data_IF_323344398721
#
_entry.id   IF_323344398721
#
_cell.length_a   1.000
_cell.length_b   1.000
_cell.length_c   1.000
_cell.angle_alpha   90.00
_cell.angle_beta   90.00
_cell.angle_gamma   90.00
#
_symmetry.space_group_name_H-M   'P 1'
#
loop_
_entity.id
_entity.type
_entity.pdbx_description
1 polymer ?
#
# COMPACT_ATOMS: atom_id res chain seq x y z
N UNK A 1 -16.59 -3.90 -7.26
CA UNK A 1 -15.68 -4.35 -5.21
C UNK A 1 -14.06 -3.87 -5.15
N UNK A 2 -13.98 -3.99 -3.42
CA UNK A 2 -13.06 -2.92 -3.33
C UNK A 2 -12.19 -4.22 -3.40
N UNK A 3 -10.72 -3.21 -3.68
CA UNK A 3 -9.74 -3.74 -3.92
C UNK A 3 -9.13 -4.66 -2.39
N UNK A 4 -8.37 -5.30 -2.12
CA UNK A 4 -7.88 -5.85 -1.01
C UNK A 4 -8.73 -5.89 0.48
N UNK A 5 -9.36 -4.82 0.55
CA UNK A 5 -10.07 -4.32 2.21
C UNK A 5 -12.06 -3.83 2.00
N UNK A 6 -12.63 -4.31 2.43
CA UNK A 6 -13.66 -4.02 2.45
C UNK A 6 -14.52 -4.07 3.73
N UNK A 7 -15.80 -3.93 3.99
CA UNK A 7 -16.61 -3.93 5.10
C UNK A 7 -16.62 -5.31 5.95
N UNK A 8 -16.38 -6.20 5.06
CA UNK A 8 -16.00 -7.94 5.96
C UNK A 8 -14.87 -7.87 6.73
N UNK A 9 -13.62 -6.95 6.13
CA UNK A 9 -12.14 -7.09 6.70
C UNK A 9 -11.95 -7.23 8.05
N UNK A 10 -11.66 -8.20 8.61
CA UNK A 10 -11.51 -8.08 10.00
C UNK A 10 -10.19 -7.99 10.15
N UNK A 11 -10.02 -7.09 10.56
CA UNK A 11 -8.14 -6.84 10.81
C UNK A 11 -7.92 -7.24 12.72
N UNK A 12 -6.82 -7.92 12.49
CA UNK A 12 -5.79 -7.85 14.27
C UNK A 12 -4.58 -7.12 13.80
N UNK A 13 -3.92 -7.02 15.03
CA UNK A 13 -2.76 -5.79 15.01
C UNK A 13 -1.71 -7.07 15.87
N UNK A 14 -0.82 -6.87 15.07
CA UNK A 14 0.53 -6.99 15.36
C UNK A 14 1.55 -6.11 16.33
N UNK A 15 2.08 -6.64 17.74
CA UNK A 15 2.54 -5.39 18.86
C UNK A 15 1.03 -4.51 19.00
N UNK A 16 0.23 -4.96 18.85
CA UNK A 16 -1.13 -4.38 19.83
C UNK A 16 -0.89 -3.18 20.95
N UNK A 17 -0.45 -3.82 21.83
CA UNK A 17 -0.38 -2.96 23.18
C UNK A 17 0.85 -2.12 22.89
N UNK A 18 1.60 -1.99 22.10
CA UNK A 18 2.38 -0.98 21.70
C UNK A 18 1.72 0.21 21.16
N UNK A 19 2.52 1.72 21.69
CA UNK A 19 1.96 3.05 20.87
C UNK A 19 1.43 2.81 19.52
N UNK A 20 2.24 2.63 18.82
CA UNK A 20 1.89 2.63 17.23
C UNK A 20 0.82 1.85 17.58
N UNK A 21 0.36 0.33 17.51
CA UNK A 21 -0.33 -0.43 17.25
C UNK A 21 -1.68 0.15 18.43
N UNK A 22 -1.36 0.29 19.42
CA UNK A 22 -3.07 1.22 19.79
C UNK A 22 -3.36 2.30 19.44
N UNK A 23 -2.44 3.01 19.54
CA UNK A 23 -3.08 4.67 18.69
C UNK A 23 -3.67 4.72 16.74
N UNK A 24 -2.87 3.47 16.29
CA UNK A 24 -3.45 3.60 14.65
C UNK A 24 -4.93 2.20 14.45
N UNK A 25 -4.49 1.01 15.50
CA UNK A 25 -5.80 0.50 16.23
C UNK A 25 -7.30 1.33 15.72
N UNK A 26 -7.19 2.49 17.21
CA UNK A 26 -8.25 3.14 18.02
C UNK A 26 -8.23 4.27 16.47
N UNK A 27 -7.40 4.39 15.87
CA UNK A 27 -8.10 5.71 14.32
C UNK A 27 -8.70 4.42 13.26
N UNK A 28 -8.37 3.45 13.52
CA UNK A 28 -9.31 2.46 12.35
C UNK A 28 -10.47 2.33 12.94
N UNK A 29 -10.77 1.85 14.21
CA UNK A 29 -11.83 1.45 15.16
C UNK A 29 -12.76 2.79 14.66
N UNK A 30 -12.12 4.37 14.94
CA UNK A 30 -12.98 5.57 14.60
C UNK A 30 -13.28 5.43 13.00
N UNK A 31 -12.89 4.93 12.42
CA UNK A 31 -12.66 5.58 10.82
C UNK A 31 -14.14 4.41 10.39
N UNK A 32 -14.48 3.36 11.19
CA UNK A 32 -15.15 2.63 11.08
C UNK A 32 -14.96 0.82 11.02
N UNK A 33 -13.31 0.41 10.85
CA UNK A 33 -13.02 -0.56 10.22
C UNK A 33 -13.26 -1.69 11.67
N UNK A 34 -13.37 -3.16 11.18
CA UNK A 34 -13.81 -3.68 12.13
C UNK A 34 -12.19 -4.26 12.75
N UNK A 35 -12.07 -3.79 13.71
CA UNK A 35 -10.73 -4.21 14.63
C UNK A 35 -11.17 -5.55 15.30
N UNK A 36 -10.72 -6.62 15.18
CA UNK A 36 -11.01 -8.00 16.35
C UNK A 36 -10.22 -8.41 17.45
N UNK A 37 -8.75 -8.17 17.67
CA UNK A 37 -7.46 -8.28 18.21
C UNK A 37 -6.61 -7.89 18.25
N UNK A 38 -5.82 -8.55 18.94
CA UNK A 38 -4.43 -8.21 18.11
C UNK A 38 -3.18 -9.41 19.02
N UNK A 39 -2.15 -9.40 18.27
CA UNK A 39 -1.13 -9.71 19.54
C UNK A 39 0.15 -9.28 20.01
N UNK A 40 0.38 -9.53 21.32
CA UNK A 40 1.57 -8.97 21.83
C UNK A 40 1.88 -9.87 22.93
N UNK A 41 3.12 -10.90 22.48
CA UNK A 41 3.82 -11.73 23.22
C UNK A 41 4.01 -11.66 24.70
N UNK A 42 3.34 -12.82 25.68
CA UNK A 42 3.39 -12.73 27.03
C UNK A 42 2.55 -11.64 27.60
N UNK A 43 1.67 -11.52 26.75
CA UNK A 43 -0.26 -10.80 27.00
C UNK A 43 -1.52 -11.09 27.09
N UNK A 44 -1.14 -12.87 26.22
CA UNK A 44 -2.17 -13.29 25.56
C UNK A 44 -3.25 -13.29 27.11
N UNK A 45 -4.30 -13.76 26.35
CA UNK A 45 -5.16 -13.93 27.49
C UNK A 45 -6.26 -12.94 28.37
N UNK A 46 -5.48 -11.30 27.94
CA UNK A 46 -5.34 -9.96 28.85
C UNK A 46 -6.40 -10.01 27.52
N UNK A 47 -7.31 -8.51 28.13
CA UNK A 47 -7.70 -7.69 27.45
C UNK A 47 -6.83 -6.23 27.26
N UNK A 48 -7.09 -5.38 25.91
CA UNK A 48 -6.22 -4.24 25.83
C UNK A 48 -7.03 -3.16 26.72
N UNK A 49 -6.23 -3.12 27.08
CA UNK A 49 -6.71 -1.63 28.37
C UNK A 49 -7.58 -0.40 27.79
N UNK A 50 -7.01 0.19 25.98
CA UNK A 50 -8.02 1.11 26.12
C UNK A 50 -8.84 0.91 24.59
N UNK A 51 -8.76 -0.30 24.20
CA UNK A 51 -9.28 -0.52 23.08
C UNK A 51 -10.35 -1.79 23.10
N UNK A 52 -10.58 -2.08 24.41
CA UNK A 52 -11.24 -3.58 24.91
C UNK A 52 -11.93 -4.58 23.95
N UNK A 53 -10.89 -4.49 23.62
CA UNK A 53 -10.25 -6.03 22.19
C UNK A 53 -9.13 -6.56 22.97
N UNK A 54 -9.62 -8.36 22.76
CA UNK A 54 -8.85 -9.48 22.96
C UNK A 54 -7.41 -9.26 22.51
N UNK A 55 -6.16 -9.96 23.89
CA UNK A 55 -4.73 -10.13 23.44
C UNK A 55 -4.82 -11.57 23.38
N UNK A 56 -3.83 -11.55 22.40
CA UNK A 56 -3.47 -13.10 21.95
C UNK A 56 -2.10 -13.72 22.23
N UNK A 57 -1.32 -14.53 22.68
CA UNK A 57 0.16 -14.35 21.86
C UNK A 57 1.02 -14.85 20.52
N UNK A 58 0.19 -15.19 19.99
CA UNK A 58 -0.10 -15.84 18.75
C UNK A 58 -0.68 -15.72 17.31
N UNK A 59 -0.41 -15.12 16.50
CA UNK A 59 -0.96 -14.92 15.63
C UNK A 59 -2.34 -16.40 14.92
N UNK A 60 -1.83 -17.58 15.28
CA UNK A 60 -2.89 -18.75 15.14
C UNK A 60 -3.60 -18.59 16.15
N UNK A 61 -3.36 -17.97 17.28
CA UNK A 61 -4.62 -18.00 18.37
C UNK A 61 -5.29 -16.91 17.87
N UNK A 62 -4.94 -16.03 17.56
CA UNK A 62 -5.79 -14.54 17.21
C UNK A 62 -6.56 -14.89 16.26
N UNK A 63 -6.35 -15.46 14.97
CA UNK A 63 -7.20 -16.09 14.10
C UNK A 63 -8.23 -17.21 14.37
N UNK A 64 -7.83 -18.09 15.07
CA UNK A 64 -8.58 -18.93 15.55
C UNK A 64 -9.32 -18.74 16.42
N UNK A 65 -9.30 -17.86 17.01
CA UNK A 65 -10.37 -17.00 18.23
C UNK A 65 -11.27 -16.10 17.63
N UNK A 66 -11.00 -15.33 16.43
CA UNK A 66 -11.46 -13.98 16.04
C UNK A 66 -12.04 -14.58 14.46
N UNK A 67 -11.44 -15.28 13.60
CA UNK A 67 -11.36 -15.31 12.37
C UNK A 67 -10.96 -13.74 11.77
N UNK A 68 -10.13 -13.45 12.09
CA UNK A 68 -9.49 -12.46 11.26
C UNK A 68 -8.45 -12.96 10.17
N UNK A 69 -8.99 -12.21 9.32
CA UNK A 69 -8.78 -12.26 7.64
C UNK A 69 -7.54 -11.15 7.29
N UNK A 70 -6.89 -10.41 8.13
CA UNK A 70 -5.96 -9.19 7.82
C UNK A 70 -5.10 -8.98 9.15
N UNK A 71 -3.97 -8.51 8.69
CA UNK A 71 -3.12 -8.42 9.93
C UNK A 71 -2.05 -7.44 9.78
N UNK A 72 -1.95 -6.36 10.24
CA UNK A 72 -1.33 -5.08 10.34
C UNK A 72 -0.18 -5.04 11.33
N UNK A 73 0.72 -4.89 11.02
CA UNK A 73 2.46 -5.30 12.11
C UNK A 73 2.76 -3.72 12.04
N UNK A 74 2.99 -3.79 13.36
CA UNK A 74 3.72 -2.22 13.86
C UNK A 74 4.51 -2.87 14.78
N UNK A 75 4.95 -4.00 14.78
CA UNK A 75 6.28 -4.14 15.12
C UNK A 75 7.82 -3.74 15.14
N UNK A 76 8.86 -3.76 15.91
CA UNK A 76 9.43 -2.95 15.87
C UNK A 76 10.85 -3.50 14.54
N UNK A 77 11.32 -3.08 14.02
CA UNK A 77 12.16 -3.40 12.71
C UNK A 77 13.06 -4.72 13.29
N UNK A 78 13.92 -5.00 13.55
CA UNK A 78 14.59 -6.45 14.22
C UNK A 78 13.97 -7.61 14.65
N UNK A 79 12.22 -7.08 14.50
CA UNK A 79 10.95 -8.80 14.79
C UNK A 79 9.77 -8.54 13.77
N UNK A 80 10.72 -7.49 12.74
CA UNK A 80 9.18 -7.16 11.93
C UNK A 80 8.57 -8.29 11.02
N UNK A 81 10.03 -8.88 10.42
CA UNK A 81 10.21 -10.35 9.88
C UNK A 81 9.74 -11.19 10.17
N UNK A 82 9.92 -11.78 11.27
CA UNK A 82 9.39 -12.99 12.06
C UNK A 82 7.67 -12.67 12.43
N UNK A 83 7.24 -11.59 12.59
CA UNK A 83 5.99 -11.03 12.90
C UNK A 83 5.20 -11.15 11.59
N UNK A 84 5.93 -10.93 9.93
CA UNK A 84 4.91 -11.69 8.71
C UNK A 84 5.19 -13.21 8.35
N UNK A 85 6.04 -13.66 9.01
CA UNK A 85 6.39 -15.08 8.91
C UNK A 85 5.36 -16.00 9.71
N UNK A 86 5.24 -15.20 10.70
CA UNK A 86 4.27 -16.31 11.20
C UNK A 86 2.24 -15.74 10.89
N UNK A 87 2.37 -14.28 10.49
CA UNK A 87 1.36 -14.51 10.27
C UNK A 87 1.14 -15.40 8.63
N UNK A 88 2.04 -15.81 7.71
CA UNK A 88 2.12 -16.43 6.77
C UNK A 88 1.68 -18.16 7.13
N UNK A 89 2.46 -18.21 8.56
CA UNK A 89 2.47 -19.69 8.81
C UNK A 89 1.02 -19.91 9.20
N UNK A 90 0.21 -18.89 9.73
CA UNK A 90 -0.88 -18.68 10.09
C UNK A 90 -1.97 -18.64 9.41
N UNK A 91 -1.40 -18.89 7.93
CA UNK A 91 -2.92 -18.59 6.26
C UNK A 91 -3.29 -17.26 6.57
N UNK A 92 -3.24 -16.48 6.82
CA UNK A 92 -3.65 -15.08 7.22
C UNK A 92 -3.77 -14.44 6.01
N UNK A 93 -4.82 -14.14 5.36
CA UNK A 93 -5.04 -14.00 3.67
C UNK A 93 -4.63 -12.82 3.32
N UNK A 94 -4.41 -11.79 3.93
CA UNK A 94 -3.88 -10.13 4.16
C UNK A 94 -3.07 -9.87 5.13
N UNK A 95 -1.69 -9.60 4.56
CA UNK A 95 -0.69 -9.22 5.68
C UNK A 95 -0.40 -7.80 5.36
N UNK A 96 -0.18 -6.30 5.78
CA UNK A 96 -0.42 -5.03 6.42
C UNK A 96 1.36 -5.12 6.81
N UNK A 97 2.12 -4.47 6.45
CA UNK A 97 3.64 -4.23 6.97
C UNK A 97 3.85 -2.70 6.82
N UNK A 98 3.64 -2.00 7.98
CA UNK A 98 3.86 -0.91 8.43
C UNK A 98 5.31 -0.24 8.54
N UNK A 99 6.38 -1.24 9.58
CA UNK A 99 7.39 -1.11 9.69
C UNK A 99 8.46 -0.71 8.89
N UNK A 100 9.15 0.22 9.00
CA UNK A 100 10.36 0.48 7.87
C UNK A 100 11.95 0.11 8.71
N UNK A 101 12.89 -0.15 7.96
CA UNK A 101 14.08 -0.68 8.39
C UNK A 101 14.41 -2.55 8.88
N UNK A 102 13.40 -3.01 8.13
CA UNK A 102 13.51 -4.60 7.99
C UNK A 102 14.43 -4.55 7.44
N UNK A 103 15.70 -5.31 7.41
CA UNK A 103 16.90 -6.07 7.22
C UNK A 103 16.69 -6.67 5.78
N UNK A 104 17.44 -6.53 4.85
CA UNK A 104 16.90 -6.38 3.59
C UNK A 104 16.85 -8.29 3.12
N UNK A 105 17.71 -9.35 4.07
CA UNK A 105 18.26 -10.60 3.80
C UNK A 105 16.91 -10.94 4.79
N UNK A 106 16.09 -10.29 5.74
CA UNK A 106 15.36 -11.00 6.12
C UNK A 106 14.19 -10.76 5.29
N UNK A 107 13.79 -9.71 4.74
CA UNK A 107 12.39 -9.44 3.44
C UNK A 107 13.16 -10.97 2.38
N UNK A 108 14.19 -11.05 2.08
CA UNK A 108 14.59 -12.00 1.27
C UNK A 108 13.86 -13.60 2.02
N UNK A 109 14.03 -13.57 2.84
CA UNK A 109 13.51 -14.90 3.55
C UNK A 109 12.05 -14.49 3.37
N UNK A 110 11.24 -13.51 4.03
CA UNK A 110 9.77 -13.46 4.12
C UNK A 110 9.24 -13.49 2.45
N UNK A 111 9.85 -13.22 1.06
CA UNK A 111 9.68 -13.07 -0.03
C UNK A 111 9.91 -14.76 -0.67
N UNK A 112 10.40 -15.80 -0.11
CA UNK A 112 10.75 -16.92 -0.25
C UNK A 112 9.51 -17.78 0.42
N UNK A 113 9.11 -17.05 1.60
CA UNK A 113 8.05 -18.01 2.03
C UNK A 113 6.10 -16.91 1.51
N UNK A 114 6.32 -16.40 1.17
CA UNK A 114 4.90 -16.06 0.13
C UNK A 114 5.06 -16.94 -1.24
N UNK A 115 6.34 -17.22 -1.55
CA UNK A 115 5.92 -17.91 -2.79
C UNK A 115 5.29 -19.29 -2.32
N UNK A 116 4.21 -19.50 -3.08
CA UNK A 116 3.18 -20.64 -2.69
C UNK A 116 2.63 -20.81 -1.20
N UNK A 117 2.27 -18.95 -0.52
CA UNK A 117 1.31 -19.21 0.10
C UNK A 117 0.26 -18.90 -0.57
N UNK A 118 -0.72 -18.92 0.58
CA UNK A 118 -1.72 -17.94 0.41
C UNK A 118 -2.28 -16.30 0.55
N UNK A 119 -1.08 -15.97 1.05
CA UNK A 119 -1.04 -14.70 1.84
C UNK A 119 -0.55 -13.76 0.87
N UNK A 120 -1.44 -12.55 0.97
CA UNK A 120 -0.64 -11.30 0.15
C UNK A 120 0.10 -10.69 1.11
N UNK A 121 1.26 -10.08 1.09
CA UNK A 121 1.79 -9.11 2.08
C UNK A 121 1.89 -7.39 0.93
N UNK A 122 1.55 -6.41 1.58
CA UNK A 122 1.71 -5.38 1.14
C UNK A 122 2.82 -4.44 1.97
N UNK A 123 3.53 -3.89 1.30
CA UNK A 123 5.02 -3.66 1.97
C UNK A 123 6.19 -4.45 2.24
N UNK A 124 7.13 -4.10 2.83
CA UNK A 124 7.20 -3.33 4.65
C UNK A 124 6.95 -1.57 4.14
N UNK A 125 7.41 -1.06 4.97
CA UNK A 125 7.67 0.37 4.82
C UNK A 125 6.23 0.95 4.01
N UNK A 126 5.19 0.70 4.42
CA UNK A 126 4.17 0.97 3.42
C UNK A 126 3.12 2.06 4.38
N UNK A 127 2.15 3.08 3.69
CA UNK A 127 1.43 3.55 4.83
C UNK A 127 -0.10 3.21 5.08
N UNK A 128 -0.02 1.39 4.49
CA UNK A 128 -1.49 0.96 4.34
C UNK A 128 -2.30 0.80 3.29
N UNK A 129 -3.36 0.22 3.41
CA UNK A 129 -4.53 0.40 2.72
C UNK A 129 -5.91 0.99 3.00
N UNK A 130 -6.56 1.57 2.15
CA UNK A 130 -8.02 2.24 2.82
C UNK A 130 -9.13 1.87 1.22
N UNK A 131 -10.32 1.43 1.62
CA UNK A 131 -11.25 1.59 1.02
C UNK A 131 -12.13 2.47 1.40
N UNK A 132 -12.47 4.13 0.97
CA UNK A 132 -12.73 5.25 1.41
C UNK A 132 -14.70 4.48 1.78
N UNK A 133 -14.87 4.92 3.10
CA UNK A 133 -16.27 4.33 3.89
C UNK A 133 -16.41 3.22 3.56
N UNK A 134 -15.18 2.36 3.88
CA UNK A 134 -15.42 1.10 4.25
C UNK A 134 -14.40 0.14 5.11
N UNK A 135 -13.23 0.42 5.06
CA UNK A 135 -12.41 -0.16 5.66
C UNK A 135 -10.59 0.63 5.51
N UNK A 136 -10.03 1.10 6.65
CA UNK A 136 -8.55 1.59 7.18
C UNK A 136 -8.01 0.85 8.20
N UNK A 137 -6.53 0.30 7.17
CA UNK A 137 -5.50 -0.08 7.66
C UNK A 137 -4.28 0.64 7.34
N UNK A 138 -3.48 0.83 8.78
CA UNK A 138 -2.28 1.64 8.73
C UNK A 138 -2.53 2.74 8.83
N UNK A 139 -1.52 3.65 8.30
CA UNK A 139 -1.09 5.18 9.03
C UNK A 139 -2.16 6.52 8.50
N UNK A 140 -2.45 5.81 7.21
CA UNK A 140 -3.07 6.90 6.10
C UNK A 140 -3.80 7.82 6.93
N UNK A 141 -4.55 8.81 6.73
CA UNK A 141 -5.37 9.53 7.40
C UNK A 141 -6.65 9.48 6.55
N UNK A 142 -7.58 9.48 7.76
CA UNK A 142 -8.64 8.60 6.87
C UNK A 142 -9.70 10.33 6.45
N UNK A 143 -9.52 10.96 7.34
CA UNK A 143 -10.37 11.91 6.78
C UNK A 143 -10.53 13.20 5.74
N UNK A 144 -9.01 12.90 4.58
CA UNK A 144 -8.78 13.19 3.45
C UNK A 144 -9.43 12.11 2.19
N UNK A 145 -9.70 11.20 2.75
CA UNK A 145 -10.34 9.90 1.25
C UNK A 145 -11.85 10.27 1.60
N UNK A 146 -12.17 10.09 0.30
CA UNK A 146 -13.85 10.15 -0.24
C UNK A 146 -14.00 9.14 -0.93
N UNK A 147 -14.94 8.22 -0.40
CA UNK A 147 -15.94 7.04 -2.05
C UNK A 147 -15.53 8.13 -3.31
N UNK A 148 -15.15 7.59 -4.34
CA UNK A 148 -15.22 8.13 -5.66
C UNK A 148 -14.41 6.99 -6.33
N UNK A 149 -13.52 6.97 -7.39
CA UNK A 149 -13.81 6.15 -8.80
C UNK A 149 -12.05 6.26 -9.18
N UNK A 150 -11.25 6.63 -8.51
CA UNK A 150 -9.58 6.73 -8.48
C UNK A 150 -9.00 5.94 -7.72
N UNK A 151 -8.25 4.84 -8.85
CA UNK A 151 -7.35 3.95 -7.74
C UNK A 151 -6.19 4.85 -7.26
N UNK A 152 -5.72 4.56 -6.35
CA UNK A 152 -4.41 4.97 -6.32
C UNK A 152 -3.44 3.83 -5.76
N UNK A 153 -2.28 4.09 -6.16
CA UNK A 153 -1.06 3.01 -5.92
C UNK A 153 0.07 3.71 -5.65
N UNK A 154 1.01 3.68 -4.72
CA UNK A 154 1.90 4.68 -4.24
C UNK A 154 3.04 4.12 -3.03
N UNK A 155 4.31 4.45 -3.52
CA UNK A 155 5.70 3.78 -2.61
C UNK A 155 5.56 5.11 -1.45
N UNK A 156 5.36 6.19 -2.16
CA UNK A 156 5.51 7.55 -0.73
C UNK A 156 4.23 7.32 -0.16
N UNK A 157 3.98 7.07 1.02
CA UNK A 157 3.19 7.94 2.14
C UNK A 157 3.00 9.18 1.97
N UNK A 158 3.65 10.32 2.32
CA UNK A 158 3.32 12.05 2.09
C UNK A 158 2.95 11.70 0.18
N UNK A 159 3.37 11.09 -0.72
CA UNK A 159 2.80 11.68 -1.91
C UNK A 159 1.21 11.09 -1.77
N UNK A 160 1.02 9.97 -1.65
CA UNK A 160 -0.17 9.30 -1.49
C UNK A 160 -1.39 10.73 -0.88
N UNK A 161 -1.06 11.04 -0.07
CA UNK A 161 -1.86 11.83 0.38
C UNK A 161 -2.13 12.77 0.39
N UNK A 162 -1.24 13.57 -0.61
CA UNK A 162 -1.07 14.77 -1.73
C UNK A 162 -2.14 14.20 -2.52
N UNK A 163 -1.89 13.24 -3.48
CA UNK A 163 -2.71 13.15 -4.31
C UNK A 163 -3.96 12.54 -4.27
N UNK A 164 -4.74 11.88 -2.88
CA UNK A 164 -5.80 11.44 -2.31
C UNK A 164 -6.26 13.06 -1.89
N UNK A 165 -6.12 14.04 -1.25
CA UNK A 165 -6.35 15.19 -1.01
C UNK A 165 -7.21 15.48 -2.04
N UNK A 166 -6.01 15.75 -3.26
CA UNK A 166 -6.50 16.94 -4.61
C UNK A 166 -7.56 16.34 -5.29
N UNK A 167 -7.15 14.56 -5.34
CA UNK A 167 -8.30 14.21 -5.76
C UNK A 167 -9.95 14.17 -5.17
N UNK A 168 -9.88 14.12 -4.18
CA UNK A 168 -11.23 14.49 -3.39
C UNK A 168 -11.31 15.67 -3.27
N UNK A 169 -10.57 16.61 -3.75
CA UNK A 169 -10.85 18.11 -3.92
C UNK A 169 -11.58 18.52 -5.15
N UNK A 170 -11.06 17.71 -6.35
CA UNK A 170 -11.32 17.74 -7.49
C UNK A 170 -12.40 16.90 -7.55
N UNK A 171 -13.49 16.40 -6.31
CA UNK A 171 -14.81 15.51 -6.07
C UNK A 171 -14.89 14.30 -6.82
N UNK A 172 -13.71 13.55 -7.51
CA UNK A 172 -13.49 12.71 -8.00
C UNK A 172 -13.00 11.15 -7.20
N UNK A 173 -12.72 11.70 -5.89
CA UNK A 173 -12.59 10.52 -4.78
C UNK A 173 -11.93 9.25 -4.81
N UNK A 174 -11.58 8.40 -4.25
CA UNK A 174 -11.30 7.30 -4.26
C UNK A 174 -11.89 6.09 -4.49
N UNK A 175 -11.64 4.85 -4.96
CA UNK A 175 -12.24 3.80 -5.03
C UNK A 175 -10.97 2.58 -4.02
N UNK A 176 -9.95 2.79 -4.01
CA UNK A 176 -9.11 2.44 -3.34
C UNK A 176 -8.07 2.83 -3.24
N UNK A 177 -7.44 2.77 -1.96
CA UNK A 177 -5.75 3.80 -1.80
C UNK A 177 -5.00 2.77 -1.21
N UNK A 178 -3.37 1.91 -1.99
CA UNK A 178 -2.72 1.28 -1.74
C UNK A 178 -1.31 1.82 -1.76
N UNK A 179 -0.57 1.77 -0.65
CA UNK A 179 0.47 2.03 -0.11
C UNK A 179 1.36 0.80 -0.46
N UNK A 180 2.21 0.61 -1.27
CA UNK A 180 3.01 -0.32 -1.60
C UNK A 180 4.62 -0.56 -0.62
N UNK A 181 4.59 0.89 -0.43
CA UNK A 181 5.91 0.64 0.24
C UNK A 181 7.51 1.31 -0.40
N UNK A 182 8.39 1.93 0.07
CA UNK A 182 9.65 2.19 -0.48
C UNK A 182 10.69 1.00 -0.48
N UNK A 183 10.35 0.21 0.04
CA UNK A 183 11.99 -0.93 0.35
C UNK A 183 12.13 -1.56 -1.01
N UNK A 184 13.23 -2.34 -1.19
CA UNK A 184 13.87 -2.72 -2.10
C UNK A 184 13.07 -4.24 -2.64
N UNK A 185 12.90 -4.88 -1.36
CA UNK A 185 12.36 -5.95 -1.13
C UNK A 185 11.05 -6.35 -0.76
N UNK A 186 9.72 -6.17 -1.43
CA UNK A 186 8.44 -5.79 -0.89
C UNK A 186 7.71 -7.18 -1.37
N UNK A 187 6.29 -7.19 -0.41
CA UNK A 187 5.53 -7.83 -0.76
C UNK A 187 4.87 -7.97 -2.67
N UNK A 188 3.84 -6.94 -2.65
CA UNK A 188 2.85 -6.54 -4.12
C UNK A 188 3.75 -5.49 -4.52
N UNK A 189 4.08 -5.67 -5.74
CA UNK A 189 4.95 -4.62 -6.33
C UNK A 189 3.50 -3.71 -7.42
N UNK A 190 3.79 -2.39 -8.35
CA UNK A 190 2.91 -1.74 -8.89
C UNK A 190 1.74 -2.75 -9.73
N UNK A 191 2.64 -3.79 -10.49
CA UNK A 191 1.75 -4.76 -11.33
C UNK A 191 1.07 -5.56 -10.46
N UNK A 192 0.93 -5.88 -9.35
CA UNK A 192 0.13 -6.77 -8.99
C UNK A 192 -1.42 -5.62 -8.09
N UNK A 193 -1.01 -4.25 -7.94
CA UNK A 193 -1.93 -3.24 -7.79
C UNK A 193 -2.53 -3.28 -8.35
N UNK A 194 -1.80 -2.52 -9.87
CA UNK A 194 -2.52 -2.12 -11.40
C UNK A 194 -3.15 -3.41 -11.64
N UNK A 195 -3.13 -4.53 -12.10
CA UNK A 195 -4.14 -5.57 -12.08
C UNK A 195 -5.37 -5.72 -11.45
N UNK A 196 -5.15 -5.47 -10.26
CA UNK A 196 -6.36 -5.25 -9.23
C UNK A 196 -7.72 -4.30 -9.25
N UNK A 197 -6.48 -2.78 -10.22
CA UNK A 197 -7.76 -2.09 -10.60
C UNK A 197 -8.26 -1.81 -11.81
N UNK A 198 -7.58 -2.28 -12.79
CA UNK A 198 -8.10 -2.60 -13.97
C UNK A 198 -9.54 -3.95 -13.96
N UNK A 199 -9.23 -4.72 -13.51
CA UNK A 199 -10.33 -5.57 -12.76
C UNK A 199 -11.45 -5.30 -12.04
N UNK A 200 -11.27 -4.09 -11.16
CA UNK A 200 -12.41 -3.55 -10.51
C UNK A 200 -13.21 -2.64 -11.28
N UNK A 201 -14.09 -2.85 -11.22
CA UNK A 201 -15.28 -2.02 -12.21
C UNK A 201 -15.64 -0.70 -11.02
N UNK A 202 -15.36 -0.75 -10.12
CA UNK A 202 -15.51 1.30 -9.72
C UNK A 202 -14.25 1.74 -9.72
N UNK A 203 -13.14 1.45 -9.87
CA UNK A 203 -12.11 1.73 -10.52
C UNK A 203 -11.84 2.19 -11.78
N UNK A 204 -12.50 3.80 -12.39
CA UNK A 204 -12.48 4.65 -14.07
C UNK A 204 -10.99 5.28 -14.19
N UNK A 205 -9.98 5.13 -13.31
CA UNK A 205 -8.93 6.04 -13.29
C UNK A 205 -7.80 5.48 -12.25
N UNK A 206 -6.67 5.59 -12.52
CA UNK A 206 -5.53 5.35 -11.60
C UNK A 206 -4.84 6.35 -11.32
N UNK A 207 -4.08 6.21 -10.20
CA UNK A 207 -2.75 7.26 -9.71
C UNK A 207 -1.44 6.53 -9.61
N UNK A 208 -0.51 7.18 -10.15
CA UNK A 208 0.80 5.88 -10.09
C UNK A 208 1.74 6.77 -9.51
N UNK A 209 2.12 6.73 -8.17
CA UNK A 209 3.13 7.40 -7.74
C UNK A 209 4.44 6.33 -7.65
N UNK A 210 5.62 6.73 -8.43
CA UNK A 210 6.77 6.35 -7.70
C UNK A 210 7.80 7.15 -7.91
N UNK A 211 9.13 6.41 -7.70
CA UNK A 211 10.24 7.34 -7.33
C UNK A 211 11.84 6.78 -8.18
N UNK A 212 12.68 7.63 -7.97
CA UNK A 212 13.61 7.18 -8.24
C UNK A 212 14.31 5.56 -7.72
N UNK A 213 15.12 5.07 -8.35
CA UNK A 213 15.52 3.51 -7.81
C UNK A 213 14.83 2.75 -8.49
N UNK A 214 15.38 1.32 -8.86
CA UNK A 214 14.69 0.12 -9.30
C UNK A 214 13.94 0.30 -10.58
N UNK A 215 13.31 -0.60 -11.01
CA UNK A 215 12.47 -0.75 -12.62
C UNK A 215 10.99 -0.49 -12.51
N UNK A 216 10.51 -0.66 -11.21
CA UNK A 216 9.08 -1.29 -10.65
C UNK A 216 8.03 -0.41 -11.84
N UNK A 217 7.92 1.02 -11.29
CA UNK A 217 7.53 1.96 -12.41
C UNK A 217 7.61 1.54 -13.88
N UNK A 218 8.56 1.25 -14.63
CA UNK A 218 8.66 0.71 -15.53
C UNK A 218 7.90 -0.09 -16.21
N UNK A 219 8.09 -1.37 -15.44
CA UNK A 219 7.94 -2.26 -15.56
C UNK A 219 6.18 -2.40 -15.26
N UNK A 220 5.51 -1.54 -14.74
CA UNK A 220 4.17 -1.60 -14.17
C UNK A 220 3.54 -0.59 -15.95
N UNK A 221 4.04 0.30 -15.96
CA UNK A 221 3.85 0.74 -17.51
C UNK A 221 3.90 -0.08 -18.30
N UNK A 222 4.81 -0.52 -18.76
CA UNK A 222 4.95 -1.78 -19.61
C UNK A 222 3.51 -2.47 -19.72
N UNK A 223 3.29 -3.06 -18.11
CA UNK A 223 2.21 -3.53 -18.36
C UNK A 223 1.00 -2.49 -18.51
N UNK A 224 0.91 -1.61 -18.02
CA UNK A 224 -0.70 -0.82 -18.25
C UNK A 224 -0.43 -0.71 -20.03
N UNK A 225 0.70 -0.86 -20.70
CA UNK A 225 0.29 -0.13 -22.05
C UNK A 225 -0.23 -1.41 -22.74
N UNK A 226 0.13 -2.95 -22.60
CA UNK A 226 0.00 -4.31 -22.88
C UNK A 226 -1.62 -4.10 -22.54
N UNK A 227 -2.15 -4.25 -21.27
CA UNK A 227 -3.31 -4.58 -20.76
C UNK A 227 -4.40 -3.67 -20.42
N UNK A 228 -3.90 -1.98 -20.78
CA UNK A 228 -5.05 -1.42 -20.26
C UNK A 228 -5.35 -0.53 -21.18
N UNK A 229 -4.66 -0.25 -22.23
CA UNK A 229 -4.65 0.73 -23.32
C UNK A 229 -4.60 -0.08 -24.98
N UNK A 230 -5.29 0.60 -25.41
CA UNK A 230 -6.14 -0.39 -26.93
C UNK A 230 -7.33 -0.85 -27.05
N UNK A 231 -7.64 -1.26 -28.24
CA UNK A 231 -9.03 -1.94 -29.23
C UNK A 231 -9.22 -3.05 -27.93
N UNK A 232 -10.40 -3.06 -27.03
CA UNK A 232 -10.71 -4.21 -26.36
C UNK A 232 -10.13 -4.02 -25.19
N UNK A 233 -9.43 -3.39 -24.26
CA UNK A 233 -8.85 -3.16 -23.24
C UNK A 233 -9.92 -2.04 -22.45
N UNK A 234 -9.35 -2.21 -21.10
CA UNK A 234 -10.50 -1.20 -20.10
C UNK A 234 -10.07 0.44 -20.72
N UNK A 235 -9.05 1.15 -20.83
CA UNK A 235 -8.41 1.96 -21.16
C UNK A 235 -8.92 3.36 -20.24
N UNK A 236 -8.70 3.08 -18.97
CA UNK A 236 -8.88 3.66 -18.02
C UNK A 236 -7.50 4.67 -17.83
N UNK A 237 -8.17 5.87 -17.69
CA UNK A 237 -6.85 7.47 -17.57
C UNK A 237 -6.13 6.43 -16.34
N UNK A 238 -4.86 7.04 -16.68
CA UNK A 238 -3.70 7.02 -15.84
C UNK A 238 -3.27 8.23 -15.85
N UNK A 239 -2.83 8.92 -14.40
CA UNK A 239 -1.92 9.51 -14.43
C UNK A 239 -0.59 9.52 -13.25
N UNK A 240 0.70 9.55 -13.62
CA UNK A 240 1.83 8.57 -13.01
C UNK A 240 2.66 10.26 -12.76
N UNK A 241 3.55 9.71 -11.28
CA UNK A 241 4.42 11.04 -10.88
C UNK A 241 5.42 10.11 -10.27
N UNK A 242 6.70 10.60 -10.86
CA UNK A 242 8.00 10.04 -10.18
C UNK A 242 8.97 11.07 -9.42
N UNK A 243 8.62 10.85 -7.93
CA UNK A 243 9.55 11.67 -7.20
C UNK A 243 11.40 11.60 -7.37
N UNK A 244 11.58 12.68 -6.99
CA UNK A 244 13.56 12.46 -6.94
C UNK A 244 14.40 13.41 -8.29
N UNK A 245 13.84 13.55 -9.23
CA UNK A 245 14.06 14.79 -10.33
C UNK A 245 15.20 15.15 -10.23
N UNK A 246 15.82 15.92 -8.94
CA UNK A 246 16.92 16.50 -8.72
C UNK A 246 17.68 15.69 -7.58
N UNK A 247 17.19 14.33 -7.45
CA UNK A 247 18.29 13.78 -6.99
C UNK A 247 20.10 13.40 -7.03
N UNK A 248 20.55 13.43 -6.54
CA UNK A 248 21.99 12.92 -6.94
C UNK A 248 22.43 11.45 -7.25
N UNK A 249 22.67 11.04 -8.16
CA UNK A 249 23.39 9.87 -8.79
C UNK A 249 24.21 9.04 -7.28
N UNK A 250 23.39 7.93 -6.85
CA UNK A 250 24.30 7.07 -6.13
C UNK A 250 24.02 7.32 -4.88
N UNK A 251 23.18 8.51 -4.38
CA UNK A 251 22.89 8.58 -2.96
C UNK A 251 21.35 8.45 -2.75
N UNK A 252 21.27 7.74 -1.75
CA UNK A 252 19.78 7.29 -1.25
C UNK A 252 19.32 8.52 -0.60
N UNK A 253 17.55 8.50 -1.23
CA UNK A 253 16.73 9.83 -1.08
C UNK A 253 15.50 9.18 -0.19
N UNK A 254 15.98 9.21 1.47
CA UNK A 254 14.64 8.59 2.18
C UNK A 254 14.36 7.37 1.82
N UNK A 255 13.62 6.86 0.90
CA UNK A 255 13.73 5.55 1.15
C UNK A 255 14.90 4.41 0.76
N UNK A 256 14.78 3.01 1.25
CA UNK A 256 15.96 2.21 0.99
C UNK A 256 16.06 1.53 -0.22
N UNK A 257 15.13 1.54 -1.31
CA UNK A 257 14.96 1.76 -2.50
C UNK A 257 15.07 3.14 -3.36
N UNK A 258 15.31 4.01 -2.67
CA UNK A 258 15.34 5.61 -4.02
C UNK A 258 16.84 5.86 -3.78
N UNK A 259 17.37 5.02 -4.38
CA UNK A 259 18.62 4.97 -4.83
C UNK A 259 19.18 5.40 -6.65
N UNK A 260 19.62 5.87 -7.31
CA UNK A 260 19.89 6.03 -8.86
C UNK A 260 21.42 5.19 -8.65
N UNK A 261 21.26 4.19 -9.52
CA UNK A 261 22.36 2.89 -9.35
C UNK A 261 22.83 2.51 -10.84
N UNK A 262 22.04 2.96 -11.80
CA UNK A 262 22.43 2.58 -13.02
C UNK A 262 21.80 3.02 -14.39
N UNK A 263 21.68 4.53 -14.56
CA UNK A 263 21.02 5.38 -15.40
C UNK A 263 19.75 5.50 -16.39
N UNK A 264 19.14 3.69 -15.93
CA UNK A 264 17.82 3.88 -16.79
C UNK A 264 16.97 4.01 -15.51
N UNK A 265 17.45 4.10 -13.96
CA UNK A 265 16.50 4.31 -12.91
C UNK A 265 16.33 5.66 -12.46
N UNK A 266 16.49 6.55 -13.20
CA UNK A 266 16.49 8.05 -13.03
C UNK A 266 14.68 8.54 -13.14
N UNK A 267 14.64 9.54 -12.59
CA UNK A 267 13.22 10.25 -12.80
C UNK A 267 12.74 10.60 -14.04
N UNK A 268 13.54 10.81 -14.98
CA UNK A 268 13.63 11.29 -16.19
C UNK A 268 13.51 9.79 -16.87
N UNK A 269 14.23 8.72 -17.19
CA UNK A 269 14.35 7.47 -17.62
C UNK A 269 12.46 7.16 -17.35
N UNK A 270 12.13 6.92 -16.23
CA UNK A 270 10.92 6.80 -15.66
C UNK A 270 9.79 7.71 -16.54
N UNK A 271 9.64 8.26 -16.43
CA UNK A 271 8.65 9.46 -16.65
C UNK A 271 8.65 9.60 -18.19
N UNK A 272 9.66 9.30 -19.29
CA UNK A 272 9.31 9.16 -20.69
C UNK A 272 9.31 7.69 -21.08
N UNK A 273 9.72 6.57 -19.38
CA UNK A 273 8.61 5.22 -20.24
C UNK A 273 6.99 5.23 -19.57
N UNK A 274 6.47 5.95 -18.91
CA UNK A 274 5.30 6.29 -18.63
C UNK A 274 4.75 7.17 -19.54
N UNK A 275 5.27 8.38 -20.21
CA UNK A 275 4.53 9.20 -21.36
C UNK A 275 4.90 7.85 -23.13
N UNK A 276 5.43 7.38 -22.93
CA UNK A 276 5.60 6.47 -23.77
C UNK A 276 4.50 4.95 -23.50
N UNK A 277 4.02 4.95 -22.64
CA UNK A 277 3.19 3.56 -22.58
C UNK A 277 1.63 4.58 -22.62
N UNK A 278 1.82 6.31 -22.76
CA UNK A 278 0.32 6.40 -22.83
C UNK A 278 -0.19 6.82 -21.21
N UNK A 279 0.81 7.16 -20.42
CA UNK A 279 0.29 7.94 -18.67
C UNK A 279 0.63 9.40 -18.90
N UNK A 280 -0.40 9.91 -18.44
CA UNK A 280 -0.64 11.09 -18.18
C UNK A 280 0.56 11.59 -17.35
N UNK A 281 2.10 11.91 -17.69
CA UNK A 281 2.61 12.59 -15.99
C UNK A 281 2.67 13.91 -15.69
N UNK A 282 2.81 13.70 -14.58
CA UNK A 282 1.99 14.93 -13.99
C UNK A 282 3.62 15.96 -13.50
N UNK A 283 3.74 17.51 -13.92
CA UNK A 283 4.88 17.82 -13.89
C UNK A 283 5.37 18.29 -12.16
N UNK A 284 4.66 18.23 -11.88
CA UNK A 284 4.68 18.44 -9.85
C UNK A 284 3.62 17.46 -9.39
N UNK A 285 4.58 17.24 -7.74
CA UNK A 285 2.91 16.62 -7.23
C UNK A 285 1.84 17.56 -6.90
N UNK A 286 1.38 18.78 -6.59
CA UNK A 286 0.29 19.47 -6.72
C UNK A 286 -0.33 19.70 -8.16
N UNK A 287 0.39 19.19 -9.16
CA UNK A 287 -0.41 19.06 -10.25
C UNK A 287 -1.46 17.64 -10.24
N UNK A 288 -1.02 16.80 -9.84
CA UNK A 288 -1.66 15.42 -9.61
C UNK A 288 -3.38 15.17 -9.80
N UNK A 289 -3.97 16.27 -9.27
CA UNK A 289 -5.26 16.15 -9.34
C UNK A 289 -5.68 16.72 -10.71
N UNK A 290 -5.22 18.05 -10.78
CA UNK A 290 -5.46 18.45 -11.89
C UNK A 290 -5.34 18.03 -13.59
N UNK A 291 -4.10 17.27 -13.18
CA UNK A 291 -4.02 16.23 -14.48
C UNK A 291 -4.82 14.97 -14.26
N UNK A 292 -5.27 14.46 -13.24
CA UNK A 292 -6.36 13.73 -13.42
C UNK A 292 -7.85 14.10 -13.93
N UNK A 293 -7.67 15.21 -13.74
CA UNK A 293 -9.20 16.22 -14.45
C UNK A 293 -9.32 16.56 -15.66
N UNK A 294 -7.90 16.59 -16.00
CA UNK A 294 -7.64 16.75 -17.74
C UNK A 294 -7.72 15.22 -18.73
N UNK A 295 -7.05 14.24 -17.62
CA UNK A 295 -6.87 13.10 -18.49
C UNK A 295 -8.24 12.23 -18.42
N UNK A 296 -9.39 12.74 -17.12
CA UNK A 296 -10.53 12.44 -17.60
C UNK A 296 -11.47 13.01 -18.70
N UNK A 297 -11.13 13.89 -19.10
CA UNK A 297 -11.71 14.86 -20.26
C UNK A 297 -11.15 14.98 -21.75
N UNK A 298 -10.29 13.88 -21.30
CA UNK A 298 -9.55 13.24 -23.11
C UNK A 298 -8.69 14.52 -23.60
#
# INVERSE_FOLDING_TARGET
MAVLVDKNTRVMTQGFTGAQGTFHASQGIAYGSTYVGGTTPGKGGTMHPELNLPVFDTVAECVAKTQANASVIYVPAPFAADAILEAIDAEVPLVICITEGIPVLDMVKVKRALSGSRTTLVGPNCPGVITPGECKIGIMPGHIHKRGSVGVVSRSGTLTYEAVAQTSAAGLGQSSCVGIGGDPVKGMDFIDVLELFLKDEETKSIVMIGEIGGQSEMIGADFLKRENFGPGKPNKPVVGFIAGATAPPGRRMGHAGAVISGGKDTAEAKMEAMKSAGIHVADSPSALGSTMVKALKG
#
